data_IF_413844718594
#
_entry.id   IF_413844718594
#
_cell.length_a   1.000
_cell.length_b   1.000
_cell.length_c   1.000
_cell.angle_alpha   90.00
_cell.angle_beta   90.00
_cell.angle_gamma   90.00
#
_symmetry.space_group_name_H-M   'P 1'
#
loop_
_entity.id
_entity.type
_entity.pdbx_description
1 polymer ?
#
# COMPACT_ATOMS: atom_id res chain seq x y z
N UNK A 1 -1.63 -10.14 1.80
CA UNK A 1 -2.47 -10.93 0.47
C UNK A 1 -2.50 -12.45 0.88
N UNK A 2 -3.80 -12.41 0.63
CA UNK A 2 -4.38 -13.88 0.65
C UNK A 2 -4.36 -14.38 -0.29
N UNK A 3 -4.04 -15.66 -0.71
CA UNK A 3 -4.15 -17.14 -1.70
C UNK A 3 -5.95 -17.26 -2.18
N UNK A 4 -5.89 -17.06 -3.66
CA UNK A 4 -7.32 -17.17 -4.43
C UNK A 4 -8.33 -18.46 -3.45
N UNK A 5 -7.45 -19.41 -3.34
CA UNK A 5 -7.68 -20.80 -2.81
C UNK A 5 -8.59 -20.80 -0.97
N UNK A 6 -8.01 -19.19 -0.41
CA UNK A 6 -8.19 -19.18 0.83
C UNK A 6 -9.71 -18.25 1.38
N UNK A 7 -9.85 -17.26 -0.09
CA UNK A 7 -10.96 -16.29 -0.23
C UNK A 7 -12.16 -17.17 0.39
N UNK A 8 -12.25 -18.50 -0.42
CA UNK A 8 -13.80 -19.41 -0.37
C UNK A 8 -13.93 -19.77 0.76
N UNK A 9 -13.31 -19.58 2.06
CA UNK A 9 -13.25 -19.89 3.35
C UNK A 9 -14.21 -18.50 4.06
N UNK A 10 -13.87 -17.11 3.15
CA UNK A 10 -14.51 -16.02 3.95
C UNK A 10 -14.97 -15.30 3.28
N UNK A 11 -17.05 -15.94 3.20
CA UNK A 11 -18.05 -15.29 2.49
C UNK A 11 -17.83 -13.93 2.38
N UNK A 12 -17.44 -12.96 2.87
CA UNK A 12 -17.23 -11.19 2.58
C UNK A 12 -16.30 -11.30 1.47
N UNK A 13 -15.31 -11.90 1.33
CA UNK A 13 -14.41 -11.99 -0.17
C UNK A 13 -14.49 -12.73 -1.26
N UNK A 14 -15.87 -13.72 -1.38
CA UNK A 14 -16.33 -14.21 -2.67
C UNK A 14 -16.27 -13.58 -3.63
N UNK A 15 -15.92 -13.93 -4.67
CA UNK A 15 -16.08 -12.97 -5.88
C UNK A 15 -14.80 -12.78 -6.18
N UNK A 16 -13.67 -12.09 -5.43
CA UNK A 16 -12.34 -11.14 -5.35
C UNK A 16 -11.95 -12.05 -6.30
N UNK A 17 -12.00 -13.33 -6.75
CA UNK A 17 -11.26 -14.10 -7.44
C UNK A 17 -11.70 -13.62 -8.98
N UNK A 18 -12.74 -13.36 -9.50
CA UNK A 18 -12.93 -12.63 -10.62
C UNK A 18 -12.43 -11.49 -11.36
N UNK A 19 -12.07 -11.38 -12.30
CA UNK A 19 -12.01 -9.71 -12.86
C UNK A 19 -12.76 -8.60 -12.53
N UNK A 20 -12.39 -7.11 -12.16
CA UNK A 20 -13.57 -6.75 -12.18
C UNK A 20 -13.11 -5.23 -13.36
N UNK A 21 -13.44 -5.47 -14.95
CA UNK A 21 -13.77 -5.04 -16.04
C UNK A 21 -13.69 -3.38 -15.78
N UNK A 22 -14.19 -3.02 -14.65
CA UNK A 22 -14.50 -1.39 -14.88
C UNK A 22 -13.52 -0.61 -13.80
N UNK A 23 -12.33 -1.55 -13.24
CA UNK A 23 -11.19 -1.06 -12.75
C UNK A 23 -10.05 -1.37 -13.49
N UNK A 24 -9.56 -0.41 -13.69
CA UNK A 24 -7.70 -0.36 -14.35
C UNK A 24 -6.89 -0.64 -13.65
N UNK A 25 -6.23 -1.05 -13.69
CA UNK A 25 -5.08 -1.59 -12.89
C UNK A 25 -3.48 -1.66 -13.62
N UNK A 26 -2.70 -1.06 -12.99
CA UNK A 26 -1.23 -1.01 -13.11
C UNK A 26 0.19 -1.36 -12.04
N UNK A 27 0.74 -2.47 -12.22
CA UNK A 27 0.98 -2.72 -11.06
C UNK A 27 3.12 -3.26 -11.01
N UNK A 28 3.29 -3.02 -10.45
CA UNK A 28 5.02 -3.74 -10.11
C UNK A 28 4.32 -3.99 -8.32
N UNK A 29 5.09 -5.81 -8.38
CA UNK A 29 5.68 -5.96 -7.28
C UNK A 29 6.59 -7.23 -6.93
N UNK A 30 6.97 -7.57 -5.62
CA UNK A 30 8.38 -7.77 -5.39
C UNK A 30 9.39 -6.76 -5.80
N UNK A 31 10.43 -7.06 -5.28
CA UNK A 31 11.75 -6.66 -5.06
C UNK A 31 12.03 -6.50 -7.20
N UNK A 32 12.69 -5.39 -6.74
CA UNK A 32 13.21 -5.24 -7.99
C UNK A 32 12.35 -5.15 -9.49
N UNK A 33 11.26 -4.98 -9.48
CA UNK A 33 10.31 -5.55 -10.60
C UNK A 33 9.39 -6.96 -10.90
N UNK A 34 9.75 -7.58 -10.29
CA UNK A 34 9.77 -9.17 -10.39
C UNK A 34 8.77 -9.27 -11.15
N UNK A 35 7.46 -8.88 -10.45
CA UNK A 35 6.36 -8.95 -11.56
C UNK A 35 5.36 -7.86 -11.74
N UNK A 36 5.15 -7.25 -12.86
CA UNK A 36 4.27 -6.12 -13.38
C UNK A 36 3.22 -6.32 -14.39
N UNK A 37 2.34 -5.28 -14.94
CA UNK A 37 1.30 -5.29 -15.52
C UNK A 37 1.93 -5.32 -17.13
N UNK A 38 2.87 -4.76 -17.33
CA UNK A 38 3.72 -4.42 -18.28
C UNK A 38 2.46 -3.27 -18.94
N UNK A 39 1.81 -1.79 -18.55
CA UNK A 39 0.82 -1.47 -18.46
C UNK A 39 -0.36 -1.50 -17.84
N UNK A 40 -1.77 -0.98 -18.84
CA UNK A 40 -3.01 -1.34 -17.81
C UNK A 40 -3.94 -2.44 -18.33
N UNK A 41 -4.35 -2.85 -17.03
CA UNK A 41 -5.18 -4.12 -17.28
C UNK A 41 -6.48 -4.23 -17.01
N UNK A 42 -7.14 -4.90 -16.56
CA UNK A 42 -8.63 -5.04 -15.84
C UNK A 42 -7.87 -5.88 -14.51
N UNK A 43 -8.35 -5.26 -13.24
CA UNK A 43 -8.26 -5.53 -11.91
C UNK A 43 -8.52 -7.22 -11.56
N UNK A 44 -7.38 -7.96 -11.66
CA UNK A 44 -8.08 -9.57 -11.02
C UNK A 44 -6.82 -10.11 -10.43
N UNK A 45 -6.85 -10.94 -9.47
CA UNK A 45 -5.83 -11.09 -8.57
C UNK A 45 -4.73 -11.77 -9.21
N UNK A 46 -3.29 -11.57 -8.76
CA UNK A 46 -1.83 -11.45 -9.49
C UNK A 46 -1.44 -12.50 -9.19
N UNK A 47 -0.65 -13.78 -9.94
CA UNK A 47 -0.44 -15.30 -9.39
C UNK A 47 -1.15 -15.52 -8.24
N UNK A 48 -2.28 -15.59 -8.41
CA UNK A 48 -3.62 -16.32 -7.59
C UNK A 48 -3.33 -15.59 -6.25
N UNK A 49 -3.29 -14.41 -5.85
CA UNK A 49 -3.12 -13.52 -5.22
C UNK A 49 -3.91 -12.49 -4.55
N UNK A 50 -4.83 -12.81 -3.77
CA UNK A 50 -5.80 -11.37 -3.48
C UNK A 50 -5.08 -10.09 -2.85
N UNK A 51 -4.93 -9.24 -3.05
CA UNK A 51 -4.76 -7.79 -1.70
C UNK A 51 -5.61 -6.99 -1.85
N UNK A 52 -5.42 -6.20 -0.99
CA UNK A 52 -6.50 -5.12 -0.64
C UNK A 52 -7.10 -4.12 -1.90
N UNK A 53 -6.44 -4.27 -2.95
CA UNK A 53 -7.14 -3.49 -3.94
C UNK A 53 -8.40 -3.99 -4.84
N UNK A 54 -8.57 -5.34 -4.60
CA UNK A 54 -9.77 -6.17 -5.37
C UNK A 54 -11.11 -5.73 -3.92
N UNK A 55 -10.74 -5.52 -2.75
CA UNK A 55 -11.98 -5.33 -2.18
C UNK A 55 -11.47 -3.85 -1.79
N UNK A 56 -10.92 -3.28 -2.32
CA UNK A 56 -10.82 -1.69 -2.12
C UNK A 56 -11.92 -1.17 -3.71
N UNK A 57 -11.78 -1.57 -4.55
CA UNK A 57 -12.17 -1.51 -5.92
C UNK A 57 -13.75 -1.94 -6.00
N UNK A 58 -14.27 -3.04 -5.49
CA UNK A 58 -15.67 -3.57 -4.95
C UNK A 58 -16.17 -2.86 -4.72
N UNK A 59 -15.50 -1.50 -3.16
CA UNK A 59 -16.18 -1.39 -2.45
C UNK A 59 -16.44 0.46 -3.22
N UNK A 60 -15.52 0.32 -3.67
CA UNK A 60 -15.59 1.77 -4.29
C UNK A 60 -16.65 1.75 -5.12
N UNK A 61 -16.45 1.15 -6.53
CA UNK A 61 -17.84 0.79 -7.53
C UNK A 61 -18.61 1.21 -7.47
N UNK A 62 -19.01 0.78 -6.27
CA UNK A 62 -20.74 0.56 -5.97
C UNK A 62 -21.10 2.03 -5.53
N UNK A 63 -20.18 2.86 -5.48
CA UNK A 63 -20.27 4.53 -4.58
C UNK A 63 -20.38 5.24 -5.72
N UNK A 64 -19.81 5.07 -6.56
CA UNK A 64 -18.79 6.26 -7.70
C UNK A 64 -19.14 5.28 -9.05
N UNK A 65 -19.87 6.62 -9.93
CA UNK A 65 -19.91 5.94 -11.53
C UNK A 65 -18.77 6.16 -12.29
N UNK A 66 -17.83 7.27 -12.08
CA UNK A 66 -16.80 6.88 -12.95
C UNK A 66 -15.59 5.63 -13.10
N UNK A 67 -15.12 5.43 -13.82
CA UNK A 67 -13.79 4.37 -13.80
C UNK A 67 -13.20 4.52 -13.00
N UNK A 68 -12.91 3.26 -12.37
CA UNK A 68 -11.82 3.25 -11.25
C UNK A 68 -10.47 2.99 -12.09
N UNK A 69 -8.88 3.76 -11.39
CA UNK A 69 -7.87 3.41 -11.82
C UNK A 69 -6.84 3.09 -10.67
N UNK A 70 -6.31 1.87 -10.51
CA UNK A 70 -5.42 1.62 -9.44
C UNK A 70 -3.84 1.05 -9.71
N UNK A 71 -3.27 2.31 -9.53
CA UNK A 71 -1.48 2.14 -9.26
C UNK A 71 -0.85 1.31 -7.85
N UNK A 72 -0.42 -0.14 -8.29
CA UNK A 72 0.14 -0.64 -6.82
C UNK A 72 1.46 -1.02 -7.11
N UNK A 73 2.68 -0.65 -5.88
CA UNK A 73 3.42 -1.21 -5.78
C UNK A 73 3.78 -1.67 -4.67
N UNK A 74 3.82 -2.66 -4.40
CA UNK A 74 4.52 -3.49 -3.32
C UNK A 74 5.78 -4.63 -3.29
N UNK A 75 6.30 -4.53 -2.49
CA UNK A 75 7.20 -5.21 -1.81
C UNK A 75 7.77 -5.88 -0.46
N UNK A 76 7.40 -6.95 -0.37
CA UNK A 76 7.63 -7.22 1.67
C UNK A 76 8.96 -7.51 1.55
N UNK A 77 9.32 -6.95 2.65
CA UNK A 77 11.27 -6.86 3.27
C UNK A 77 11.42 -5.52 3.41
N UNK A 78 11.04 -4.26 2.62
CA UNK A 78 11.19 -3.35 2.58
C UNK A 78 10.83 -2.09 3.41
N UNK A 79 11.87 -1.20 3.67
CA UNK A 79 11.82 0.13 5.39
C UNK A 79 11.47 1.85 4.51
N UNK A 80 10.15 2.02 5.19
CA UNK A 80 10.17 3.17 4.59
C UNK A 80 11.75 4.40 4.63
N UNK A 81 12.38 4.23 6.42
CA UNK A 81 13.60 4.42 6.10
C UNK A 81 14.76 4.03 5.48
N UNK A 82 14.52 3.23 4.75
CA UNK A 82 15.36 3.02 3.30
C UNK A 82 15.13 2.40 2.32
N UNK A 83 14.45 1.77 1.73
CA UNK A 83 13.99 1.30 0.33
C UNK A 83 13.32 2.09 -0.08
N UNK A 84 12.30 2.69 0.67
CA UNK A 84 11.29 3.91 0.20
C UNK A 84 11.81 5.50 0.84
N UNK A 85 12.86 5.41 1.09
CA UNK A 85 13.29 6.89 1.30
C UNK A 85 13.56 7.39 -0.02
N UNK A 86 12.90 8.69 0.05
CA UNK A 86 12.82 9.55 -1.75
C UNK A 86 14.23 9.94 -2.01
N UNK A 87 14.98 10.53 -0.75
CA UNK A 87 16.26 11.41 -0.93
C UNK A 87 17.89 10.45 -0.61
N UNK A 88 17.38 9.17 -0.17
CA UNK A 88 18.72 7.88 -0.12
C UNK A 88 18.15 7.04 -0.03
N UNK A 89 17.24 6.66 -1.22
CA UNK A 89 16.70 4.82 -1.21
C UNK A 89 18.18 4.16 -1.65
N UNK A 90 17.80 3.25 -0.92
CA UNK A 90 18.72 1.97 -0.80
C UNK A 90 18.64 0.91 -1.07
N UNK A 91 19.22 -0.46 -0.96
CA UNK A 91 18.78 -1.80 -1.43
C UNK A 91 18.18 -1.61 -2.77
N UNK A 92 16.58 -1.88 -2.86
CA UNK A 92 15.36 -2.14 -3.83
C UNK A 92 15.09 -0.45 -4.57
N UNK A 93 15.34 0.49 -3.62
CA UNK A 93 15.16 1.78 -4.14
C UNK A 93 13.47 1.42 -4.94
N UNK A 94 12.34 1.34 -3.65
CA UNK A 94 11.47 1.41 -4.26
C UNK A 94 10.94 2.69 -4.04
N UNK A 95 10.91 3.67 -3.73
CA UNK A 95 10.52 5.01 -4.06
C UNK A 95 10.62 5.41 -5.32
N UNK A 96 11.92 5.73 -6.40
CA UNK A 96 12.20 5.75 -7.44
C UNK A 96 11.86 5.06 -8.13
N UNK A 97 11.65 3.75 -8.27
CA UNK A 97 10.80 2.23 -9.10
C UNK A 97 9.57 2.88 -8.98
N UNK A 98 8.51 2.97 -8.00
CA UNK A 98 6.90 3.28 -7.66
C UNK A 98 6.96 4.59 -8.53
N UNK A 99 7.78 5.53 -7.84
CA UNK A 99 7.27 7.15 -8.73
C UNK A 99 7.58 6.96 -10.56
N UNK A 100 8.61 6.09 -11.04
CA UNK A 100 8.56 5.63 -12.59
C UNK A 100 7.38 4.80 -12.85
N UNK A 101 6.50 4.04 -11.82
CA UNK A 101 5.60 3.03 -12.48
C UNK A 101 4.61 4.19 -12.61
N UNK A 102 4.17 4.94 -11.71
CA UNK A 102 3.03 6.13 -11.38
C UNK A 102 2.87 6.99 -12.83
N UNK A 103 4.42 7.78 -12.99
CA UNK A 103 4.67 8.73 -14.25
C UNK A 103 4.50 7.93 -15.52
N UNK A 104 4.68 6.76 -15.53
CA UNK A 104 4.81 6.07 -16.74
C UNK A 104 3.23 5.64 -16.78
N UNK A 105 2.47 5.15 -16.05
CA UNK A 105 1.17 4.56 -15.81
C UNK A 105 -0.09 5.83 -16.50
N UNK A 106 0.57 7.35 -15.65
CA UNK A 106 -0.21 8.40 -16.16
C UNK A 106 -0.21 8.98 -17.48
N UNK A 107 1.04 8.31 -18.31
CA UNK A 107 1.55 8.86 -19.21
C UNK A 107 0.87 8.31 -20.18
N UNK A 108 0.84 7.00 -20.20
CA UNK A 108 -0.15 6.22 -21.16
C UNK A 108 -1.43 6.38 -20.86
N UNK A 109 -1.84 7.12 -20.27
CA UNK A 109 -3.53 7.66 -20.06
C UNK A 109 -3.86 8.86 -21.01
N UNK A 110 -2.59 9.57 -20.45
CA UNK A 110 -2.26 11.41 -21.31
C UNK A 110 -2.41 10.94 -23.14
N UNK A 111 -1.62 9.90 -23.27
CA UNK A 111 -1.48 9.04 -24.65
C UNK A 111 -2.89 8.66 -25.29
N UNK A 112 -3.50 8.10 -24.43
CA UNK A 112 -5.04 7.57 -24.47
C UNK A 112 -5.45 8.56 -24.73
N UNK A 113 -5.82 10.04 -24.56
CA UNK A 113 -6.78 11.19 -24.72
C UNK A 113 -7.84 10.73 -22.99
N UNK A 114 -7.35 10.07 -22.22
CA UNK A 114 -8.04 9.84 -21.01
C UNK A 114 -7.52 10.71 -20.03
N UNK A 115 -9.01 11.64 -19.49
CA UNK A 115 -8.63 12.75 -18.45
C UNK A 115 -9.06 11.40 -17.03
N UNK A 116 -7.90 12.15 -16.39
CA UNK A 116 -7.71 11.63 -14.35
C UNK A 116 -7.39 12.71 -13.73
N UNK A 117 -7.69 12.41 -12.27
CA UNK A 117 -7.79 12.95 -11.30
C UNK A 117 -7.25 11.72 -10.14
N UNK A 118 -5.73 12.43 -9.69
CA UNK A 118 -5.55 11.16 -8.64
C UNK A 118 -6.27 11.47 -7.36
N UNK A 119 -6.98 10.37 -6.44
CA UNK A 119 -7.69 10.91 -5.83
C UNK A 119 -7.09 10.92 -4.26
N UNK A 120 -5.92 9.51 -4.30
CA UNK A 120 -5.27 9.69 -2.98
C UNK A 120 -3.99 8.48 -3.07
N UNK A 121 -3.23 8.92 -2.49
CA UNK A 121 -2.58 7.45 -1.93
C UNK A 121 -2.66 6.90 -0.78
N UNK A 122 -2.58 5.45 -0.85
CA UNK A 122 -2.84 4.62 0.02
C UNK A 122 -1.72 3.83 0.84
N UNK A 123 -1.16 4.43 1.70
CA UNK A 123 -0.04 3.71 2.13
C UNK A 123 -0.12 2.61 3.95
N UNK A 124 0.48 1.46 3.35
CA UNK A 124 0.04 0.42 4.70
C UNK A 124 1.66 -0.18 4.57
N UNK A 125 2.40 -0.03 5.34
CA UNK A 125 3.81 -0.15 5.70
C UNK A 125 4.29 -0.09 7.09
N UNK A 126 5.28 -0.66 7.65
CA UNK A 126 6.56 -0.54 8.43
C UNK A 126 7.09 -1.61 9.47
N UNK A 127 6.42 -2.70 8.99
CA UNK A 127 6.93 -3.79 9.63
C UNK A 127 8.08 -3.86 9.56
N UNK A 128 8.92 -3.94 8.68
CA UNK A 128 10.53 -3.92 8.53
C UNK A 128 11.11 -3.07 9.64
N UNK A 129 10.75 -1.54 9.68
CA UNK A 129 11.36 -0.76 9.89
C UNK A 129 11.34 -0.62 11.44
N UNK A 130 10.43 -1.70 11.96
CA UNK A 130 10.63 -1.89 13.51
C UNK A 130 11.83 -2.82 14.02
N UNK A 131 12.56 -3.52 12.76
CA UNK A 131 14.16 -4.57 13.31
C UNK A 131 15.38 -3.32 13.53
N UNK A 132 15.29 -1.90 12.00
CA UNK A 132 16.34 -1.17 12.82
C UNK A 132 15.70 -0.16 13.63
N UNK A 133 16.52 0.29 14.75
CA UNK A 133 16.25 0.97 15.46
C UNK A 133 15.85 2.68 15.30
N UNK A 134 16.88 3.29 14.29
CA UNK A 134 17.41 4.16 13.45
C UNK A 134 15.89 4.46 12.79
N UNK A 135 15.06 3.75 11.83
CA UNK A 135 13.88 3.74 11.20
C UNK A 135 12.56 3.57 11.82
N UNK A 136 12.43 2.97 13.20
CA UNK A 136 11.48 2.78 13.90
C UNK A 136 11.46 4.05 14.98
N UNK A 137 11.96 4.76 15.37
CA UNK A 137 12.44 6.07 16.16
C UNK A 137 12.03 7.13 14.98
N UNK A 138 12.44 7.33 13.77
CA UNK A 138 12.26 8.30 13.06
C UNK A 138 11.49 8.03 11.73
N UNK A 139 10.35 6.92 12.22
CA UNK A 139 9.05 6.60 11.16
C UNK A 139 8.45 7.77 10.74
N UNK A 140 7.95 8.23 11.91
CA UNK A 140 6.96 9.88 11.48
C UNK A 140 7.83 10.74 10.72
N UNK A 141 8.94 11.17 11.05
CA UNK A 141 9.91 12.00 10.46
C UNK A 141 9.68 11.43 8.55
N UNK A 142 10.03 10.17 8.72
CA UNK A 142 10.93 9.48 7.50
C UNK A 142 8.92 9.41 6.94
N UNK A 143 8.16 9.20 7.55
CA UNK A 143 6.73 8.99 6.48
C UNK A 143 6.49 10.44 6.02
N UNK A 144 6.41 11.67 7.39
CA UNK A 144 6.16 12.95 6.74
C UNK A 144 6.86 13.16 5.45
N UNK A 145 8.57 13.24 5.59
CA UNK A 145 9.26 13.76 4.16
C UNK A 145 8.71 12.40 2.67
N UNK A 146 7.99 11.39 2.85
CA UNK A 146 7.88 10.65 2.42
C UNK A 146 6.88 11.29 1.53
N UNK A 147 5.81 11.54 1.99
CA UNK A 147 4.66 12.17 2.21
C UNK A 147 5.16 13.32 0.87
N UNK A 148 5.91 14.83 1.39
CA UNK A 148 6.27 16.15 1.16
C UNK A 148 6.48 15.50 -0.29
N UNK A 149 7.25 15.00 -0.07
CA UNK A 149 8.23 14.38 -1.85
C UNK A 149 7.63 13.63 -2.73
N UNK A 150 6.18 13.00 -2.37
CA UNK A 150 4.94 12.66 -3.55
C UNK A 150 4.47 13.72 -3.88
N UNK A 151 4.01 14.48 -2.72
CA UNK A 151 3.31 16.07 -3.17
C UNK A 151 4.14 16.84 -4.72
N UNK A 152 5.35 16.87 -3.91
CA UNK A 152 6.33 16.97 -5.09
C UNK A 152 6.37 16.92 -6.04
N UNK A 153 6.58 15.34 -6.08
CA UNK A 153 7.54 14.81 -7.78
C UNK A 153 5.81 14.85 -8.07
N UNK A 154 4.92 14.58 -7.93
CA UNK A 154 3.45 14.59 -8.99
C UNK A 154 2.91 16.07 -9.12
N UNK A 155 3.18 17.07 -8.38
CA UNK A 155 2.87 18.53 -8.47
C UNK A 155 1.55 18.84 -7.93
N UNK A 156 0.69 17.82 -7.00
CA UNK A 156 -0.49 17.76 -6.19
C UNK A 156 -0.15 18.10 -4.93
N UNK A 157 0.08 19.48 -4.03
CA UNK A 157 0.37 19.83 -2.55
C UNK A 157 -0.54 19.42 -1.85
N UNK A 158 -1.75 19.21 -2.09
CA UNK A 158 -2.98 18.87 -1.20
C UNK A 158 -3.20 17.02 -2.18
N UNK A 159 -2.31 16.14 -2.42
CA UNK A 159 -2.14 15.05 -2.15
C UNK A 159 -3.00 14.13 -0.97
N UNK A 160 -4.26 13.59 -1.06
CA UNK A 160 -4.37 12.97 0.19
C UNK A 160 -3.75 11.60 0.42
N UNK A 161 -3.47 11.18 1.61
CA UNK A 161 -2.84 10.18 2.50
C UNK A 161 -3.50 9.48 3.20
N UNK A 162 -3.96 7.97 3.31
CA UNK A 162 -4.74 6.88 3.59
C UNK A 162 -3.67 6.30 4.12
N UNK A 163 -3.37 6.29 5.62
CA UNK A 163 -2.41 5.70 6.12
C UNK A 163 -2.88 4.64 7.13
N UNK A 164 -3.06 3.43 6.58
CA UNK A 164 -3.28 2.29 7.03
C UNK A 164 -3.01 2.07 8.60
N UNK A 165 -3.30 1.72 9.70
CA UNK A 165 -2.89 1.36 11.10
C UNK A 165 -1.44 -0.22 10.88
N UNK A 166 -0.64 0.04 11.35
CA UNK A 166 -0.02 -1.32 11.13
C UNK A 166 -0.47 -2.53 13.10
N UNK A 167 -0.92 -3.12 12.90
CA UNK A 167 -1.56 -4.20 13.70
C UNK A 167 -0.67 -5.29 14.15
N UNK A 168 0.17 -5.64 13.43
CA UNK A 168 1.34 -6.25 14.18
C UNK A 168 1.12 -7.13 15.18
N UNK A 169 1.46 -8.30 15.52
CA UNK A 169 1.33 -8.22 16.59
C UNK A 169 2.54 -9.51 17.71
N UNK A 170 2.87 -9.82 16.46
CA UNK A 170 4.05 -11.21 16.62
C UNK A 170 4.82 -11.49 15.00
N UNK A 171 5.97 -11.22 15.18
CA UNK A 171 6.59 -11.83 13.28
C UNK A 171 7.59 -12.84 14.24
N UNK A 172 8.06 -14.31 13.83
CA UNK A 172 8.44 -14.98 14.26
C UNK A 172 8.79 -15.81 15.28
N UNK A 173 7.50 -15.67 15.75
CA UNK A 173 7.12 -15.94 17.70
C UNK A 173 7.66 -14.66 18.19
N UNK A 174 8.26 -13.78 17.82
CA UNK A 174 8.74 -12.72 18.56
C UNK A 174 7.50 -11.40 18.81
N UNK A 175 7.38 -11.33 20.14
CA UNK A 175 6.40 -9.92 20.87
C UNK A 175 6.86 -8.53 20.21
N UNK A 176 6.25 -7.90 18.62
CA UNK A 176 6.92 -7.02 18.52
C UNK A 176 5.66 -5.77 18.90
N UNK A 177 4.73 -5.83 19.77
CA UNK A 177 3.88 -4.77 20.12
C UNK A 177 4.73 -3.76 20.65
N UNK A 178 5.38 -3.46 21.40
CA UNK A 178 5.92 -2.13 21.67
C UNK A 178 6.61 -1.46 20.58
N UNK A 179 7.09 -2.35 19.81
CA UNK A 179 8.01 -2.03 18.52
C UNK A 179 6.77 -1.26 17.58
N UNK A 180 5.80 -2.07 17.66
CA UNK A 180 4.63 -1.76 16.36
C UNK A 180 4.13 -0.03 17.16
N UNK A 181 3.76 -0.07 18.18
CA UNK A 181 2.92 0.89 18.82
C UNK A 181 4.13 2.43 18.39
N UNK A 182 5.58 2.08 18.39
CA UNK A 182 6.40 3.29 18.32
C UNK A 182 6.26 4.03 16.77
N UNK A 183 6.06 2.96 15.49
CA UNK A 183 5.55 2.68 14.12
C UNK A 183 4.07 3.68 14.03
N UNK A 184 3.23 3.03 15.05
CA UNK A 184 1.50 3.65 15.16
C UNK A 184 1.85 5.08 15.34
N UNK A 185 2.54 5.26 16.20
CA UNK A 185 2.80 6.70 16.91
C UNK A 185 3.22 7.84 15.75
N UNK A 186 4.23 7.06 15.30
CA UNK A 186 5.04 8.03 14.12
C UNK A 186 3.91 8.14 12.63
N UNK A 187 2.76 7.18 12.74
CA UNK A 187 1.90 7.37 11.71
C UNK A 187 0.59 8.40 12.49
N UNK A 188 0.58 7.90 13.39
CA UNK A 188 -0.60 9.22 14.16
C UNK A 188 0.12 10.55 14.43
N UNK A 189 0.89 10.52 14.45
CA UNK A 189 1.73 11.84 14.72
C UNK A 189 1.66 12.55 13.39
N UNK A 190 2.08 11.92 11.94
CA UNK A 190 1.96 12.77 10.83
C UNK A 190 0.28 13.07 10.63
N UNK A 191 -0.57 12.39 10.90
CA UNK A 191 -2.21 12.75 10.66
C UNK A 191 -2.47 13.89 11.40
N UNK A 192 -1.90 13.91 12.75
CA UNK A 192 -2.23 15.19 13.76
C UNK A 192 -1.87 16.23 12.91
N UNK A 193 -0.84 16.36 12.22
CA UNK A 193 -0.51 18.07 11.44
C UNK A 193 -0.78 17.65 10.48
N UNK A 194 -0.59 17.13 9.11
CA UNK A 194 -1.20 17.19 8.00
C UNK A 194 -2.66 17.08 7.90
N UNK A 195 -3.35 18.10 7.42
CA UNK A 195 -5.02 17.79 6.93
C UNK A 195 -5.28 17.35 5.79
N UNK A 196 -4.46 16.67 4.96
CA UNK A 196 -4.57 16.02 3.97
C UNK A 196 -3.97 14.80 3.92
N UNK A 197 -3.62 14.03 5.10
CA UNK A 197 -3.17 12.83 5.96
C UNK A 197 -4.31 12.03 6.84
N UNK A 198 -4.46 10.79 6.46
CA UNK A 198 -5.72 10.47 7.51
C UNK A 198 -5.16 9.04 8.47
N UNK A 199 -5.22 8.52 9.33
CA UNK A 199 -5.26 7.95 9.87
C UNK A 199 -6.15 6.44 9.74
N UNK A 200 -6.50 5.44 9.47
CA UNK A 200 -6.67 4.30 8.99
C UNK A 200 -6.58 3.46 9.85
N UNK A 201 -7.72 3.02 11.47
CA UNK A 201 -7.56 2.11 12.69
C UNK A 201 -8.02 1.06 11.76
N UNK A 202 -7.08 -0.21 11.95
CA UNK A 202 -7.51 -1.29 11.66
C UNK A 202 -7.41 -2.27 12.59
N UNK A 203 -6.95 -2.16 13.77
CA UNK A 203 -6.89 -3.02 15.48
C UNK A 203 -7.66 -3.86 15.91
N UNK A 204 -9.07 -2.82 15.16
CA UNK A 204 -10.18 -3.31 15.92
C UNK A 204 -10.72 -4.26 14.96
N UNK A 205 -10.24 -4.71 13.68
CA UNK A 205 -10.97 -5.73 12.68
C UNK A 205 -10.64 -7.11 13.34
N UNK A 206 -9.77 -7.32 13.95
CA UNK A 206 -9.79 -8.82 14.38
C UNK A 206 -9.42 -9.65 13.60
N UNK A 207 -9.08 -9.61 12.51
CA UNK A 207 -9.19 -11.03 11.95
C UNK A 207 -7.69 -12.03 12.17
N UNK A 208 -8.03 -12.98 12.66
CA UNK A 208 -7.13 -13.70 12.83
C UNK A 208 -6.97 -14.17 11.61
N UNK A 209 -6.01 -14.13 10.52
CA UNK A 209 -5.76 -15.11 9.46
C UNK A 209 -5.11 -16.32 10.29
N UNK A 210 -5.52 -17.29 10.59
CA UNK A 210 -4.98 -18.06 11.53
C UNK A 210 -3.77 -18.94 10.87
N UNK A 211 -2.31 -18.10 10.83
CA UNK A 211 -1.10 -19.25 10.44
C UNK A 211 -1.24 -19.69 11.86
N UNK A 212 -0.79 -21.09 11.90
CA UNK A 212 -0.49 -21.65 13.42
C UNK A 212 0.75 -21.68 13.73
N UNK A 213 1.69 -21.06 13.03
CA UNK A 213 2.95 -20.70 13.18
C UNK A 213 3.67 -19.18 13.41
N UNK A 214 2.30 -18.91 13.44
CA UNK A 214 2.34 -17.24 13.88
C UNK A 214 2.83 -16.03 13.22
N UNK A 215 2.99 -16.29 11.46
CA UNK A 215 3.71 -15.58 10.67
C UNK A 215 2.88 -14.49 10.61
N UNK A 216 2.65 -13.44 10.94
CA UNK A 216 1.71 -12.26 10.62
C UNK A 216 -0.11 -12.22 10.90
N UNK A 217 0.06 -11.17 11.77
CA UNK A 217 -1.47 -10.90 11.62
C UNK A 217 -1.64 -9.13 11.54
N UNK A 218 -2.31 -9.41 10.54
CA UNK A 218 -2.44 -7.93 9.49
C UNK A 218 -3.65 -7.20 10.38
#
# INVERSE_FOLDING_TARGET
DSRVQDIKRYPPFAGLESSQENVRFSYSIGRENKTNSNGWVDLQPVNNTVGPELSFARKVSKNITPPIAIIKCAAGGTHLGGDWNPDEPIQFKMYPLTLNLVKSSLAELDQMGIKYRIEGFIWHQGENDMFEENYMTNYGKNLQNFISKWRRDLNIPKLKFYIGELCTKTIWGMDLRPRMYAISEGQRAVTKTDPFAEYIPTAHIGVEIGNPVGLHYH
#
